data_IF_979763250173
#
_entry.id   IF_979763250173
#
_cell.length_a   1.000
_cell.length_b   1.000
_cell.length_c   1.000
_cell.angle_alpha   90.00
_cell.angle_beta   90.00
_cell.angle_gamma   90.00
#
_symmetry.space_group_name_H-M   'P 1'
#
loop_
_entity.id
_entity.type
_entity.pdbx_description
1 polymer ?
#
# COMPACT_ATOMS: atom_id res chain seq x y z
N UNK A 1 -20.76 29.68 -79.94
CA UNK A 1 -19.72 29.99 -79.24
C UNK A 1 -20.25 30.08 -78.08
N UNK A 2 -20.48 28.20 -76.94
CA UNK A 2 -21.02 27.92 -76.17
C UNK A 2 -19.86 28.22 -74.73
N UNK A 3 -19.95 28.96 -74.12
CA UNK A 3 -18.81 29.33 -72.64
C UNK A 3 -19.55 28.40 -71.78
N UNK A 4 -18.92 27.41 -71.18
CA UNK A 4 -19.29 26.24 -70.13
C UNK A 4 -18.44 27.12 -68.83
N UNK A 5 -19.20 27.30 -67.88
CA UNK A 5 -18.51 28.09 -66.50
C UNK A 5 -18.74 26.69 -65.51
N UNK A 6 -17.18 26.29 -65.16
CA UNK A 6 -17.74 25.34 -64.48
C UNK A 6 -17.32 25.99 -62.74
N UNK A 7 -18.67 25.95 -62.02
CA UNK A 7 -18.54 26.08 -60.40
C UNK A 7 -17.33 25.00 -59.86
N UNK A 8 -16.65 25.79 -58.95
CA UNK A 8 -15.40 24.87 -58.20
C UNK A 8 -16.59 25.32 -57.04
N UNK A 9 -17.28 23.64 -56.07
CA UNK A 9 -17.43 23.78 -54.69
C UNK A 9 -16.75 23.70 -54.07
N UNK A 10 -15.66 24.22 -53.18
CA UNK A 10 -15.03 24.21 -51.88
C UNK A 10 -15.69 23.35 -51.07
N UNK A 11 -15.30 21.93 -50.73
CA UNK A 11 -15.64 21.33 -49.03
C UNK A 11 -14.73 21.86 -48.55
N UNK A 12 -15.41 22.90 -47.44
CA UNK A 12 -14.83 22.58 -46.25
C UNK A 12 -14.24 21.39 -45.31
N UNK A 13 -12.94 20.89 -45.28
CA UNK A 13 -13.14 19.45 -44.10
C UNK A 13 -13.13 19.96 -42.86
N UNK A 14 -14.22 20.45 -41.63
CA UNK A 14 -14.17 20.28 -40.45
C UNK A 14 -12.94 19.21 -40.39
N UNK A 15 -11.98 19.81 -39.12
CA UNK A 15 -10.86 19.37 -38.68
C UNK A 15 -11.60 19.01 -37.37
N UNK A 16 -12.18 18.12 -37.36
CA UNK A 16 -12.42 17.53 -35.51
C UNK A 16 -11.55 16.77 -34.89
N UNK A 17 -11.04 18.13 -34.07
CA UNK A 17 -9.88 17.70 -32.82
C UNK A 17 -10.14 16.25 -31.66
N UNK A 18 -9.99 15.70 -32.26
CA UNK A 18 -10.17 14.32 -31.80
C UNK A 18 -9.68 15.05 -30.14
N UNK A 19 -9.80 15.29 -29.21
CA UNK A 19 -9.15 15.14 -27.66
C UNK A 19 -9.16 14.20 -26.96
N UNK A 20 -7.66 13.28 -26.95
CA UNK A 20 -7.45 11.95 -26.64
C UNK A 20 -7.81 12.38 -25.06
N UNK A 21 -9.00 11.76 -24.14
CA UNK A 21 -8.99 11.96 -22.91
C UNK A 21 -7.83 11.10 -22.29
N UNK A 22 -6.40 11.72 -22.60
CA UNK A 22 -5.15 10.14 -21.70
C UNK A 22 -5.93 10.42 -20.63
N UNK A 23 -6.33 9.24 -20.34
CA UNK A 23 -6.97 8.72 -18.48
C UNK A 23 -5.36 8.23 -17.76
N UNK A 24 -5.04 9.73 -16.91
CA UNK A 24 -4.13 9.43 -16.16
C UNK A 24 -3.54 8.21 -15.88
N UNK A 25 -2.98 7.10 -15.79
CA UNK A 25 -2.77 6.37 -15.16
C UNK A 25 -2.16 6.55 -13.31
N UNK A 26 -3.18 5.32 -12.36
CA UNK A 26 -2.43 5.95 -11.43
C UNK A 26 -1.71 5.75 -10.71
N UNK A 27 -0.63 7.08 -9.89
CA UNK A 27 0.36 6.86 -9.42
C UNK A 27 0.31 6.23 -8.25
N UNK A 28 0.78 4.67 -8.07
CA UNK A 28 1.05 3.64 -6.74
C UNK A 28 2.24 3.57 -5.97
N UNK A 29 1.63 3.61 -4.76
CA UNK A 29 3.24 3.45 -3.35
C UNK A 29 2.63 1.88 -3.36
N UNK A 30 3.78 1.36 -3.05
CA UNK A 30 3.76 -0.06 -1.52
C UNK A 30 4.54 1.39 -0.18
N UNK A 31 3.87 1.56 0.49
CA UNK A 31 4.25 1.81 1.68
C UNK A 31 4.66 0.75 2.91
N UNK A 32 5.01 -0.14 4.17
CA UNK A 32 5.31 -0.90 4.55
C UNK A 32 5.98 -0.78 5.76
N UNK A 33 5.73 -1.42 6.60
CA UNK A 33 6.64 -1.98 8.22
C UNK A 33 6.82 -2.83 8.02
N UNK A 34 8.24 -3.31 8.61
CA UNK A 34 8.64 -5.18 8.85
C UNK A 34 9.97 -5.15 9.55
N UNK A 35 9.86 -5.72 10.07
CA UNK A 35 11.26 -6.38 10.64
C UNK A 35 11.30 -7.56 10.85
N UNK A 36 13.07 -7.90 10.86
CA UNK A 36 13.85 -9.39 10.59
C UNK A 36 13.96 -9.84 12.01
N UNK A 37 15.08 -10.52 12.62
CA UNK A 37 14.97 -11.55 13.60
C UNK A 37 13.96 -12.44 14.19
N UNK A 38 13.79 -12.58 15.47
CA UNK A 38 12.77 -13.81 15.88
C UNK A 38 11.50 -13.23 15.84
N UNK A 39 10.97 -13.88 15.21
CA UNK A 39 9.35 -13.69 14.35
C UNK A 39 8.54 -14.66 15.54
N UNK A 40 7.15 -14.97 15.69
CA UNK A 40 6.39 -15.57 16.14
C UNK A 40 6.14 -16.45 14.93
N UNK A 41 5.96 -18.16 15.13
CA UNK A 41 6.16 -18.93 14.74
C UNK A 41 7.10 -19.35 12.73
N UNK A 42 8.02 -18.12 13.01
CA UNK A 42 8.38 -18.53 11.42
C UNK A 42 10.20 -18.47 12.39
N UNK A 43 10.07 -18.14 13.67
CA UNK A 43 11.70 -18.16 14.34
C UNK A 43 12.38 -16.32 13.65
N UNK A 44 13.92 -16.93 13.35
CA UNK A 44 14.91 -15.92 12.88
C UNK A 44 14.68 -15.87 11.76
N UNK A 45 14.20 -14.59 11.39
CA UNK A 45 14.22 -14.35 9.61
C UNK A 45 14.82 -13.10 9.16
N UNK A 46 16.09 -13.52 8.28
CA UNK A 46 16.63 -12.31 7.02
C UNK A 46 15.60 -11.18 6.68
N UNK A 47 14.12 -11.37 6.40
CA UNK A 47 13.15 -11.20 5.59
C UNK A 47 12.20 -11.11 6.06
N UNK A 48 11.41 -9.78 6.79
CA UNK A 48 9.98 -9.87 7.42
C UNK A 48 8.79 -9.87 6.32
N UNK A 49 8.11 -10.82 7.44
CA UNK A 49 6.90 -11.29 6.45
C UNK A 49 6.31 -10.11 5.84
N UNK A 50 6.00 -8.96 6.48
CA UNK A 50 5.26 -7.84 5.62
C UNK A 50 6.08 -7.53 4.63
N UNK A 51 7.19 -7.33 4.15
CA UNK A 51 8.56 -7.10 3.10
C UNK A 51 8.50 -7.83 2.73
N UNK A 52 7.90 -9.04 2.31
CA UNK A 52 8.04 -10.06 1.38
C UNK A 52 6.87 -10.03 0.51
N UNK A 53 5.68 -9.75 0.88
CA UNK A 53 4.18 -9.39 0.64
C UNK A 53 4.34 -8.41 -0.14
N UNK A 54 4.81 -6.94 0.36
CA UNK A 54 4.76 -6.03 -0.09
C UNK A 54 6.21 -5.68 -1.48
N UNK A 55 7.14 -6.67 -1.59
CA UNK A 55 7.88 -7.21 -2.72
C UNK A 55 6.90 -7.23 -3.87
N UNK A 56 5.98 -8.50 -3.72
CA UNK A 56 5.16 -8.88 -4.54
C UNK A 56 3.86 -7.79 -4.98
N UNK A 57 3.34 -7.01 -4.45
CA UNK A 57 2.65 -6.21 -4.82
C UNK A 57 3.22 -5.17 -5.55
N UNK A 58 4.68 -4.82 -4.88
CA UNK A 58 5.58 -3.43 -6.16
C UNK A 58 5.78 -4.86 -7.57
N UNK A 59 5.93 -5.78 -7.56
CA UNK A 59 6.12 -6.26 -8.19
C UNK A 59 5.04 -6.00 -9.70
N UNK A 60 3.70 -6.81 -9.41
CA UNK A 60 2.62 -6.99 -9.74
C UNK A 60 1.90 -5.62 -10.07
N UNK A 61 2.06 -4.68 -9.55
CA UNK A 61 2.14 -3.42 -9.56
C UNK A 61 2.34 -2.22 -10.38
N UNK A 62 4.19 -2.31 -10.53
CA UNK A 62 5.16 -1.71 -11.21
C UNK A 62 5.47 -0.49 -9.54
N UNK A 63 4.60 -0.54 -8.69
CA UNK A 63 4.91 0.40 -7.54
C UNK A 63 6.43 0.52 -6.84
N UNK A 64 6.79 2.12 -6.13
CA UNK A 64 7.80 1.86 -5.99
C UNK A 64 7.58 1.13 -4.17
N UNK A 65 8.72 1.00 -3.71
CA UNK A 65 8.68 0.31 -2.48
C UNK A 65 8.60 1.23 -1.39
N UNK A 66 8.65 1.70 -0.33
CA UNK A 66 9.55 2.40 0.50
C UNK A 66 8.95 1.50 2.30
N UNK A 67 9.74 1.56 3.01
CA UNK A 67 10.27 0.68 3.89
C UNK A 67 10.24 1.52 5.38
N UNK A 68 9.14 1.52 6.04
CA UNK A 68 9.03 2.29 7.11
C UNK A 68 10.12 1.85 8.24
N UNK A 69 11.32 2.54 8.96
CA UNK A 69 12.14 2.02 9.94
C UNK A 69 12.19 3.11 10.75
N UNK A 70 12.59 2.73 11.88
CA UNK A 70 12.62 3.77 13.62
C UNK A 70 13.58 3.64 13.77
N UNK A 71 14.27 4.66 14.13
CA UNK A 71 15.36 5.70 14.27
C UNK A 71 15.86 4.54 15.30
N UNK A 72 15.36 4.02 16.36
CA UNK A 72 15.81 3.26 17.01
C UNK A 72 14.79 2.15 16.68
N UNK A 73 15.99 1.02 16.17
CA UNK A 73 15.14 -0.46 16.15
C UNK A 73 14.65 -0.92 16.90
N UNK A 74 13.61 -2.18 16.86
CA UNK A 74 13.10 -3.16 17.47
C UNK A 74 13.85 -3.98 17.94
N UNK A 75 13.55 -5.02 19.47
CA UNK A 75 14.82 -5.96 19.53
C UNK A 75 14.86 -6.82 18.56
N UNK A 76 15.55 -7.72 18.38
CA UNK A 76 15.96 -8.54 17.60
C UNK A 76 15.03 -10.41 18.04
N UNK A 77 15.49 -9.98 19.43
CA UNK A 77 14.98 -10.94 20.24
C UNK A 77 13.16 -10.53 20.05
N UNK A 78 12.40 -11.97 20.11
CA UNK A 78 11.19 -12.07 20.04
C UNK A 78 10.25 -11.33 21.09
N UNK A 79 10.61 -12.08 22.16
CA UNK A 79 9.58 -11.54 23.75
C UNK A 79 9.89 -10.45 23.62
N UNK A 80 11.48 -9.67 23.99
CA UNK A 80 11.34 -8.02 24.39
C UNK A 80 11.18 -7.28 22.75
N UNK A 81 10.99 -7.43 21.43
CA UNK A 81 9.99 -7.19 20.83
C UNK A 81 8.41 -6.69 21.03
N UNK A 82 7.83 -7.62 21.33
CA UNK A 82 6.36 -8.21 21.99
C UNK A 82 6.41 -7.39 23.03
N UNK A 83 7.18 -6.96 24.22
CA UNK A 83 7.11 -6.32 25.43
C UNK A 83 7.29 -4.35 25.00
N UNK A 84 8.17 -4.26 24.35
CA UNK A 84 8.19 -3.32 23.34
C UNK A 84 6.97 -2.97 22.98
N UNK A 85 7.03 -3.40 21.98
CA UNK A 85 5.27 -3.22 21.13
C UNK A 85 3.92 -3.06 21.92
N UNK A 86 4.22 -3.43 23.03
CA UNK A 86 2.82 -3.42 23.99
C UNK A 86 2.94 -2.18 24.99
N UNK A 87 4.31 -2.04 25.19
CA UNK A 87 4.56 -0.47 26.01
C UNK A 87 4.07 0.76 24.99
N UNK A 88 4.49 0.48 24.13
CA UNK A 88 3.91 1.25 22.79
C UNK A 88 2.85 1.28 22.67
N UNK A 89 1.81 0.73 22.43
CA UNK A 89 0.53 0.86 22.13
C UNK A 89 0.02 1.21 23.46
N UNK A 90 0.03 0.88 24.92
CA UNK A 90 -0.57 1.31 25.87
C UNK A 90 0.02 2.64 26.18
N UNK A 91 0.97 3.34 25.71
CA UNK A 91 1.19 4.72 25.75
C UNK A 91 0.86 5.62 24.57
N UNK A 92 0.25 4.70 23.45
CA UNK A 92 0.00 5.82 22.38
C UNK A 92 1.51 6.05 21.61
N UNK A 93 2.18 5.81 21.74
CA UNK A 93 3.90 5.92 21.31
C UNK A 93 3.63 6.64 19.73
N UNK A 94 4.86 7.10 19.70
CA UNK A 94 4.85 7.72 17.83
C UNK A 94 6.41 7.63 18.05
N UNK A 95 7.07 6.73 17.88
CA UNK A 95 8.27 6.15 17.66
C UNK A 95 8.98 6.60 16.01
N UNK A 96 10.23 7.59 16.52
CA UNK A 96 10.69 8.69 15.54
C UNK A 96 11.17 7.36 14.33
N UNK A 97 10.86 7.88 12.92
CA UNK A 97 10.93 7.54 11.75
C UNK A 97 11.89 7.66 10.96
N UNK A 98 13.24 6.84 10.23
CA UNK A 98 14.45 7.35 9.92
C UNK A 98 14.31 7.98 8.76
N UNK A 99 13.15 7.88 7.89
CA UNK A 99 13.18 8.40 6.10
C UNK A 99 11.64 8.72 6.22
N UNK A 100 11.26 9.32 5.40
CA UNK A 100 9.96 9.66 4.52
C UNK A 100 10.08 10.03 3.50
N UNK A 101 8.50 9.82 2.84
CA UNK A 101 8.47 9.41 1.06
C UNK A 101 6.81 10.72 1.31
N UNK A 102 7.14 11.91 0.24
CA UNK A 102 5.80 12.72 -0.55
C UNK A 102 4.76 11.72 -0.57
N UNK A 103 3.79 11.30 0.41
CA UNK A 103 2.56 10.38 0.31
C UNK A 103 1.80 11.36 -0.90
N UNK A 104 1.77 12.38 -0.53
CA UNK A 104 0.89 13.25 -1.72
C UNK A 104 1.05 13.08 -3.04
N UNK A 105 2.20 12.72 -3.55
CA UNK A 105 2.80 12.66 -5.25
C UNK A 105 2.02 11.09 -5.68
N UNK A 106 0.99 10.35 -5.15
CA UNK A 106 0.58 8.97 -5.58
C UNK A 106 -0.64 9.31 -5.17
N UNK A 107 -1.63 8.40 -5.70
CA UNK A 107 -3.31 8.40 -5.62
C UNK A 107 -3.30 7.47 -5.20
N UNK A 108 -3.01 5.84 -5.34
CA UNK A 108 -3.19 4.72 -4.44
C UNK A 108 -1.46 4.49 -3.44
N UNK A 109 -2.19 4.64 -2.73
CA UNK A 109 -0.98 3.60 -1.72
C UNK A 109 -1.38 2.54 -0.84
N UNK A 110 -0.42 1.37 -1.45
CA UNK A 110 -0.73 0.05 -0.66
C UNK A 110 -0.10 0.26 0.88
N UNK A 111 -1.00 0.34 2.32
CA UNK A 111 -0.23 0.16 3.55
C UNK A 111 -0.15 -1.06 4.23
N UNK A 112 1.42 -1.65 4.57
CA UNK A 112 1.44 -2.99 5.05
C UNK A 112 1.94 -3.08 6.18
N UNK A 113 1.89 -3.67 7.17
CA UNK A 113 2.00 -3.94 8.70
C UNK A 113 2.09 -4.83 9.28
N UNK A 114 2.96 -5.28 10.20
CA UNK A 114 2.62 -7.04 10.85
C UNK A 114 1.49 -6.48 12.05
N UNK A 115 0.49 -7.62 11.92
CA UNK A 115 -0.31 -7.64 13.58
C UNK A 115 0.41 -7.49 14.27
N UNK A 116 0.28 -6.23 15.53
CA UNK A 116 1.08 -6.24 16.61
C UNK A 116 -0.17 -5.94 17.58
N UNK A 117 -0.87 -6.86 18.62
CA UNK A 117 -1.67 -6.56 19.89
C UNK A 117 -2.87 -6.33 19.42
N UNK A 118 -3.45 -6.89 17.88
CA UNK A 118 -4.55 -6.72 17.38
C UNK A 118 -4.57 -4.85 16.79
N UNK A 119 -3.30 -4.08 16.34
CA UNK A 119 -3.51 -3.18 15.81
C UNK A 119 -2.39 -3.03 14.65
N UNK A 120 -1.81 -2.40 13.89
CA UNK A 120 -0.67 -1.89 13.27
C UNK A 120 0.52 -1.29 14.67
N UNK A 121 1.75 -1.46 14.09
CA UNK A 121 2.64 -1.02 14.85
C UNK A 121 3.02 0.69 15.23
N UNK A 122 3.27 1.20 16.57
CA UNK A 122 3.09 2.57 16.59
C UNK A 122 3.76 3.29 15.67
N UNK A 123 5.16 2.72 15.08
CA UNK A 123 6.09 3.31 13.93
C UNK A 123 4.91 3.55 12.60
N UNK A 124 3.92 2.81 12.36
CA UNK A 124 3.09 2.99 10.98
C UNK A 124 1.76 4.59 11.76
N UNK A 125 1.49 4.44 12.62
CA UNK A 125 0.88 6.19 13.13
C UNK A 125 1.71 6.94 12.89
N UNK A 126 2.51 7.12 13.82
CA UNK A 126 3.82 7.58 13.60
C UNK A 126 4.02 8.29 11.84
N UNK A 127 4.23 7.37 10.99
CA UNK A 127 3.97 7.81 9.55
C UNK A 127 3.01 8.40 8.84
N UNK A 128 1.38 7.47 9.86
CA UNK A 128 0.74 8.27 8.92
C UNK A 128 -0.19 9.64 9.30
N UNK A 129 0.20 9.98 10.33
CA UNK A 129 0.41 11.47 10.95
C UNK A 129 1.21 12.47 10.46
N UNK A 130 1.91 12.28 9.59
CA UNK A 130 3.14 13.15 8.83
C UNK A 130 2.11 14.16 7.40
N UNK A 131 1.54 13.00 6.62
CA UNK A 131 0.97 13.05 5.54
C UNK A 131 -0.13 13.59 5.53
N UNK A 132 -0.83 14.35 4.41
CA UNK A 132 -2.06 14.75 3.78
C UNK A 132 -2.66 13.26 3.41
N UNK A 133 -3.33 12.61 3.28
CA UNK A 133 -4.59 11.81 3.31
C UNK A 133 -5.81 11.86 2.13
N UNK A 134 -5.73 13.21 2.20
CA UNK A 134 -7.10 13.61 1.68
C UNK A 134 -7.00 13.16 0.00
N UNK A 135 -7.95 12.66 -0.67
CA UNK A 135 -8.31 12.31 -2.26
C UNK A 135 -7.87 10.71 -2.24
N UNK A 136 -6.76 10.25 -1.37
CA UNK A 136 -5.90 9.24 -1.50
C UNK A 136 -7.31 7.76 -1.64
N UNK A 137 -6.26 7.14 -2.31
CA UNK A 137 -6.86 5.45 -1.88
C UNK A 137 -5.72 4.96 -0.98
N UNK A 138 -5.94 4.39 0.05
CA UNK A 138 -5.40 3.65 0.85
C UNK A 138 -6.13 2.26 0.80
N UNK A 139 -4.94 1.16 0.62
CA UNK A 139 -5.04 -0.61 0.27
C UNK A 139 -4.39 -1.11 1.53
N UNK A 140 -5.04 -1.53 2.46
CA UNK A 140 -3.85 -1.82 3.48
C UNK A 140 -4.09 -3.21 3.48
N UNK A 141 -2.61 -4.53 3.51
CA UNK A 141 -2.27 -5.38 3.96
C UNK A 141 -1.88 -5.59 5.32
N UNK A 142 -2.13 -7.21 5.45
CA UNK A 142 -1.44 -7.22 7.07
C UNK A 142 -0.84 -8.54 7.09
N UNK A 143 0.25 -8.88 7.72
CA UNK A 143 0.75 -10.22 7.82
C UNK A 143 0.53 -10.59 9.65
N UNK A 144 0.03 -11.80 9.96
CA UNK A 144 -0.19 -12.17 10.89
C UNK A 144 -0.08 -13.35 11.26
N UNK A 145 -0.76 -13.91 12.41
CA UNK A 145 -0.65 -15.60 12.84
C UNK A 145 -1.90 -16.26 13.37
N UNK A 146 -3.05 -15.37 12.97
CA UNK A 146 -4.57 -15.96 13.35
C UNK A 146 -5.46 -14.92 13.23
N UNK A 147 -4.90 -13.22 13.68
CA UNK A 147 -5.56 -12.29 13.97
C UNK A 147 -6.38 -11.74 13.09
N UNK A 148 -5.58 -12.07 11.69
CA UNK A 148 -5.83 -11.29 10.58
C UNK A 148 -6.09 -9.94 10.59
N UNK A 149 -6.78 -8.96 9.97
CA UNK A 149 -6.30 -7.18 10.19
C UNK A 149 -7.17 -6.74 11.17
N UNK A 150 -7.75 -7.60 12.24
CA UNK A 150 -8.40 -6.66 13.45
C UNK A 150 -9.05 -5.82 13.94
N UNK A 151 -9.48 -5.44 12.14
CA UNK A 151 -10.16 -3.94 12.28
C UNK A 151 -9.71 -2.67 12.28
N UNK A 152 -7.94 -3.01 11.70
CA UNK A 152 -7.42 -1.86 11.59
C UNK A 152 -7.73 -0.91 10.24
N UNK A 153 -8.56 -1.68 9.35
CA UNK A 153 -9.68 -0.77 8.45
C UNK A 153 -10.14 0.39 8.55
N UNK A 154 -10.77 0.38 9.70
CA UNK A 154 -11.47 1.32 10.66
C UNK A 154 -10.43 2.23 10.90
N UNK A 155 -10.06 1.84 11.72
CA UNK A 155 -8.75 2.47 12.52
C UNK A 155 -8.10 3.42 11.53
N UNK A 156 -7.56 2.86 10.15
CA UNK A 156 -6.65 3.80 9.12
C UNK A 156 -8.05 4.40 8.63
N UNK A 157 -9.35 3.71 8.57
CA UNK A 157 -10.17 5.10 8.06
C UNK A 157 -10.00 6.59 9.09
N UNK A 158 -10.10 6.15 10.84
CA UNK A 158 -10.11 7.52 11.16
C UNK A 158 -8.85 8.19 11.28
N UNK A 159 -7.83 7.61 11.03
CA UNK A 159 -6.55 8.38 11.08
C UNK A 159 -5.92 8.79 9.46
N UNK A 160 -6.38 8.22 8.85
CA UNK A 160 -6.20 8.84 7.18
C UNK A 160 -7.22 9.63 6.85
N UNK A 161 -7.64 10.57 7.35
CA UNK A 161 -8.82 11.63 7.15
C UNK A 161 -8.95 11.53 5.86
N UNK A 162 -9.92 12.05 4.98
CA UNK A 162 -10.83 12.13 3.67
C UNK A 162 -10.63 11.48 2.53
N UNK A 163 -9.13 10.32 3.07
CA UNK A 163 -8.82 9.25 2.27
C UNK A 163 -9.83 8.11 1.97
N UNK A 164 -9.86 7.21 1.27
CA UNK A 164 -10.87 6.04 0.95
C UNK A 164 -10.00 4.75 1.25
N UNK A 165 -10.82 3.78 2.30
CA UNK A 165 -10.23 2.83 2.60
C UNK A 165 -10.58 1.59 1.59
N UNK A 166 -9.60 1.15 0.89
CA UNK A 166 -10.13 -0.04 0.50
C UNK A 166 -9.90 -1.33 0.93
N UNK A 167 -10.38 -2.85 0.80
CA UNK A 167 -11.11 -3.79 0.94
C UNK A 167 -9.21 -4.58 1.59
N UNK A 168 -9.06 -4.48 2.28
CA UNK A 168 -7.40 -5.04 3.18
C UNK A 168 -7.27 -6.49 2.79
N UNK A 169 -5.89 -6.93 2.67
CA UNK A 169 -5.52 -8.27 2.57
C UNK A 169 -4.77 -8.47 3.99
N UNK A 170 -4.89 -9.93 4.61
CA UNK A 170 -4.62 -10.84 5.68
C UNK A 170 -3.87 -11.92 4.95
N UNK A 171 -2.86 -12.43 5.50
CA UNK A 171 -1.85 -13.14 5.08
C UNK A 171 -1.04 -13.59 5.92
N UNK A 172 -0.77 -14.97 6.68
CA UNK A 172 -0.05 -15.48 7.62
C UNK A 172 1.46 -15.46 6.85
N UNK A 173 2.33 -15.06 8.27
CA UNK A 173 3.50 -14.82 8.40
C UNK A 173 4.07 -16.10 7.77
N UNK A 174 4.02 -17.32 8.10
CA UNK A 174 4.25 -19.00 7.99
C UNK A 174 4.23 -19.30 6.43
N UNK A 175 2.54 -18.52 6.28
CA UNK A 175 2.68 -19.37 4.27
C UNK A 175 3.46 -17.28 3.47
N UNK A 176 3.63 -16.53 4.61
CA UNK A 176 4.70 -15.62 3.74
C UNK A 176 5.84 -16.17 3.66
N UNK A 177 6.68 -16.63 4.74
CA UNK A 177 7.69 -17.42 4.50
C UNK A 177 7.44 -18.97 3.71
N UNK A 178 7.30 -19.43 3.94
CA UNK A 178 7.13 -20.74 3.91
C UNK A 178 6.31 -21.38 2.80
N UNK A 179 5.63 -20.60 1.87
CA UNK A 179 4.42 -21.08 0.79
C UNK A 179 4.47 -19.83 -0.10
N UNK A 180 5.71 -19.28 -0.90
CA UNK A 180 5.78 -18.21 -1.62
C UNK A 180 4.25 -18.04 -2.71
N UNK A 181 4.12 -19.36 -3.19
CA UNK A 181 3.37 -19.53 -4.32
C UNK A 181 1.76 -18.99 -4.16
N UNK A 182 1.53 -19.76 -2.80
CA UNK A 182 0.07 -19.52 -1.76
C UNK A 182 0.03 -17.78 -1.26
N UNK A 183 1.38 -17.44 -1.47
CA UNK A 183 1.56 -15.87 -0.76
C UNK A 183 1.03 -15.27 -2.08
N UNK A 184 1.42 -15.13 -3.17
CA UNK A 184 1.78 -14.68 -4.51
C UNK A 184 0.41 -14.83 -4.74
N UNK A 185 -0.59 -16.18 -5.12
CA UNK A 185 -1.76 -16.40 -5.78
C UNK A 185 -2.92 -15.56 -4.92
N UNK A 186 -2.40 -15.38 -3.61
CA UNK A 186 -3.79 -14.53 -2.13
C UNK A 186 -3.12 -12.98 -3.07
N UNK A 187 -2.73 -12.61 -3.15
CA UNK A 187 -1.87 -11.32 -3.62
C UNK A 187 -2.16 -10.35 -4.67
N UNK A 188 -2.09 -11.88 -5.83
CA UNK A 188 -2.89 -11.39 -7.07
C UNK A 188 -4.17 -11.29 -7.31
N UNK A 189 -4.69 -12.29 -6.60
CA UNK A 189 -6.17 -12.33 -6.31
C UNK A 189 -6.99 -11.67 -5.87
N UNK A 190 -6.63 -11.09 -4.56
CA UNK A 190 -6.77 -9.77 -3.97
C UNK A 190 -6.87 -8.08 -4.99
N UNK A 191 -5.47 -8.38 -5.49
CA UNK A 191 -5.13 -6.71 -6.45
C UNK A 191 -6.39 -6.88 -7.05
N UNK A 192 -6.66 -7.99 -8.00
CA UNK A 192 -7.67 -8.03 -9.54
C UNK A 192 -8.64 -7.72 -8.70
N UNK A 193 -9.32 -8.01 -7.19
CA UNK A 193 -10.54 -7.34 -6.37
C UNK A 193 -10.55 -5.85 -6.06
N UNK A 194 -9.27 -5.17 -5.83
CA UNK A 194 -9.11 -3.92 -5.62
C UNK A 194 -8.36 -3.23 -6.28
N UNK A 195 -8.31 -3.27 -7.37
CA UNK A 195 -7.80 -2.21 -8.93
C UNK A 195 -8.87 -2.50 -9.69
N UNK A 196 -9.59 -3.45 -10.03
CA UNK A 196 -11.11 -3.38 -11.31
C UNK A 196 -12.29 -3.01 -10.41
N UNK A 197 -12.44 -2.81 -9.07
CA UNK A 197 -13.62 -1.98 -8.31
C UNK A 197 -13.66 -0.81 -9.17
N UNK A 198 -14.83 -0.49 -9.76
CA UNK A 198 -14.83 0.35 -10.28
C UNK A 198 -16.00 1.34 -8.93
#
# INVERSE_FOLDING_TARGET
MMLCACAFTAHAQGNTSQTTDIKKSKKMLVVFFSRTGENYAVGNIEKGNTHIIAKMIAKETGSKLFQIETVKPYPDEYKACVDVAKTEKENNARPEVKSDIAVEDYDVIFLGFPNWWGDMPMAVYTFIEKHDWNGKTVVPFCTHEGSGLSGTERKLKDVCKGSTISKGLAVRGTTAQNSLSQARQSVEKWLKSVLQSK
#
